data_IF_155060985195
#
_entry.id   IF_155060985195
#
_cell.length_a   1.000
_cell.length_b   1.000
_cell.length_c   1.000
_cell.angle_alpha   90.00
_cell.angle_beta   90.00
_cell.angle_gamma   90.00
#
_symmetry.space_group_name_H-M   'P 1'
#
loop_
_entity.id
_entity.type
_entity.pdbx_description
1 polymer ?
#
# COMPACT_ATOMS: atom_id res chain seq x y z
N UNK A 1 12.30 7.98 12.54
CA UNK A 1 12.63 7.24 11.19
C UNK A 1 12.08 8.02 9.88
N UNK A 2 12.54 8.63 9.05
CA UNK A 2 11.68 8.51 8.04
C UNK A 2 11.59 7.95 6.67
N UNK A 3 10.56 7.45 6.16
CA UNK A 3 10.34 6.26 5.43
C UNK A 3 10.27 7.11 4.17
N UNK A 4 8.94 8.21 3.93
CA UNK A 4 8.89 8.68 2.81
C UNK A 4 9.43 9.93 3.07
N UNK A 5 10.86 10.49 2.05
CA UNK A 5 11.43 11.46 2.07
C UNK A 5 10.90 12.75 0.71
N UNK A 6 9.97 12.11 -0.05
CA UNK A 6 9.25 12.54 -1.09
C UNK A 6 7.55 12.40 -1.31
N UNK A 7 7.18 12.88 -2.64
CA UNK A 7 5.99 12.67 -2.87
C UNK A 7 6.03 11.38 -3.97
N UNK A 8 7.27 11.22 -4.90
CA UNK A 8 7.80 10.49 -5.29
C UNK A 8 7.61 9.22 -4.47
N UNK A 9 8.50 8.52 -3.62
CA UNK A 9 8.50 7.95 -2.59
C UNK A 9 7.23 7.04 -2.56
N UNK A 10 5.81 8.11 -2.24
CA UNK A 10 4.39 7.62 -1.61
C UNK A 10 4.16 7.34 -2.99
N UNK A 11 3.94 7.63 -4.29
CA UNK A 11 3.48 7.29 -5.41
C UNK A 11 4.09 6.07 -5.70
N UNK A 12 5.10 5.69 -5.64
CA UNK A 12 6.05 4.56 -6.13
C UNK A 12 5.54 3.19 -4.98
N UNK A 13 5.10 3.78 -4.03
CA UNK A 13 4.39 2.61 -2.93
C UNK A 13 3.02 2.22 -3.51
N UNK A 14 2.28 3.21 -3.60
CA UNK A 14 0.93 3.19 -4.51
C UNK A 14 1.11 2.06 -5.42
N UNK A 15 2.07 2.40 -6.26
CA UNK A 15 2.38 1.84 -7.49
C UNK A 15 2.50 0.00 -7.00
N UNK A 16 3.73 -0.38 -5.97
CA UNK A 16 3.51 -1.00 -6.00
C UNK A 16 2.43 -1.95 -5.38
N UNK A 17 1.88 -1.26 -4.55
CA UNK A 17 0.71 -1.66 -4.01
C UNK A 17 -0.27 -2.44 -4.56
N UNK A 18 -0.59 -1.35 -5.50
CA UNK A 18 -1.33 -1.74 -6.76
C UNK A 18 -1.63 -2.78 -7.66
N UNK A 19 0.11 -2.93 -7.81
CA UNK A 19 0.46 -4.37 -8.57
C UNK A 19 0.33 -5.42 -7.84
N UNK A 20 0.84 -5.14 -6.83
CA UNK A 20 1.25 -6.46 -5.89
C UNK A 20 -0.32 -7.28 -5.21
N UNK A 21 -1.13 -6.36 -4.84
CA UNK A 21 -2.23 -6.35 -4.20
C UNK A 21 -3.28 -7.34 -5.42
N UNK A 22 -3.10 -6.19 -6.90
CA UNK A 22 -3.70 -6.89 -7.61
C UNK A 22 -3.77 -8.60 -7.77
N UNK A 23 -2.05 -8.96 -7.78
CA UNK A 23 -1.43 -9.95 -8.54
C UNK A 23 -2.10 -10.61 -7.06
N UNK A 24 -2.35 -11.27 -6.23
CA UNK A 24 -2.41 -11.59 -4.85
C UNK A 24 -3.73 -11.66 -4.64
N UNK A 25 -5.06 -10.75 -5.09
CA UNK A 25 -6.11 -10.98 -4.93
C UNK A 25 -6.96 -9.80 -3.81
N UNK A 26 -6.02 -9.23 -3.35
CA UNK A 26 -6.25 -8.51 -2.13
C UNK A 26 -6.48 -7.00 -2.59
N UNK A 27 -7.87 -6.77 -1.78
CA UNK A 27 -8.79 -5.46 -2.09
C UNK A 27 -8.15 -4.40 -1.21
N UNK A 28 -7.89 -3.21 -0.87
CA UNK A 28 -7.77 -2.15 -0.27
C UNK A 28 -8.37 -0.87 -0.19
N UNK A 29 -9.28 -0.66 1.04
CA UNK A 29 -10.51 -0.41 1.22
C UNK A 29 -9.74 1.24 1.40
N UNK A 30 -9.49 1.50 2.16
CA UNK A 30 -8.65 2.72 2.65
C UNK A 30 -7.08 2.61 2.83
N UNK A 31 -6.22 3.49 2.72
CA UNK A 31 -5.20 3.65 3.36
C UNK A 31 -4.72 5.27 3.56
N UNK A 32 -3.54 5.47 4.63
CA UNK A 32 -3.46 6.25 4.67
C UNK A 32 -1.37 6.65 5.25
N UNK A 33 -0.34 7.45 4.19
CA UNK A 33 0.86 7.76 3.65
C UNK A 33 0.78 8.75 4.68
N UNK A 34 1.71 8.53 5.87
CA UNK A 34 2.27 9.11 6.93
C UNK A 34 4.15 9.25 6.45
N UNK A 35 4.94 10.33 7.03
CA UNK A 35 6.21 10.53 6.55
C UNK A 35 7.39 9.23 7.17
N UNK A 36 6.43 8.71 8.20
CA UNK A 36 7.11 7.76 9.01
C UNK A 36 6.20 5.82 8.89
N UNK A 37 5.70 6.33 8.49
CA UNK A 37 4.75 4.78 8.42
C UNK A 37 3.09 4.49 7.70
N UNK A 38 2.61 3.66 7.20
CA UNK A 38 1.61 3.65 6.86
C UNK A 38 0.36 2.66 7.63
N UNK A 39 -0.62 3.51 7.23
CA UNK A 39 -1.91 2.38 8.10
C UNK A 39 -2.71 1.89 6.37
N UNK A 40 -3.39 0.63 6.36
CA UNK A 40 -4.19 0.36 4.94
C UNK A 40 -4.99 -0.55 5.88
N UNK A 41 -6.06 -0.48 5.03
CA UNK A 41 -7.27 -1.32 5.36
C UNK A 41 -7.76 -2.50 4.52
N UNK A 42 -6.96 -3.52 4.32
CA UNK A 42 -7.22 -4.52 3.22
C UNK A 42 -8.01 -5.90 3.84
N UNK A 43 -8.80 -6.29 2.63
CA UNK A 43 -9.22 -7.88 2.50
C UNK A 43 -8.15 -8.69 1.86
N UNK A 44 -7.89 -9.74 2.24
CA UNK A 44 -7.39 -10.90 1.17
C UNK A 44 -8.05 -11.62 0.86
N UNK A 45 -8.08 -11.89 -0.25
CA UNK A 45 -8.06 -12.90 -1.52
C UNK A 45 -8.45 -13.84 -0.53
N UNK A 46 -9.59 -14.72 -1.35
CA UNK A 46 -9.75 -16.02 -0.69
C UNK A 46 -8.71 -16.84 -0.54
N UNK A 47 -8.02 -17.70 0.34
CA UNK A 47 -6.96 -18.75 0.35
C UNK A 47 -7.94 -20.25 -0.15
N UNK A 48 -7.43 -20.40 -1.27
CA UNK A 48 -8.37 -21.59 -1.56
C UNK A 48 -6.79 -22.91 -0.96
#
# INVERSE_FOLDING_TARGET
>A
MTIFRSEEDRRMYLEFMREECRRFGVDVLAWCLMTNHVHEIAVPGDEK
#
